data_IF_568323907924
#
_entry.id   IF_568323907924
#
_cell.length_a   1.000
_cell.length_b   1.000
_cell.length_c   1.000
_cell.angle_alpha   90.00
_cell.angle_beta   90.00
_cell.angle_gamma   90.00
#
_symmetry.space_group_name_H-M   'P 1'
#
loop_
_entity.id
_entity.type
_entity.pdbx_description
1 polymer ?
#
# COMPACT_ATOMS: atom_id res chain seq x y z
N UNK A 1 58.20 -45.77 26.17
CA UNK A 1 58.20 -45.85 24.46
C UNK A 1 56.45 -45.51 23.89
N UNK A 2 56.43 -43.97 23.59
CA UNK A 2 55.05 -43.78 23.30
C UNK A 2 54.14 -44.24 21.98
N UNK A 3 52.93 -44.12 21.49
CA UNK A 3 52.46 -43.18 20.67
C UNK A 3 51.46 -44.15 20.79
N UNK A 4 50.12 -43.52 20.93
CA UNK A 4 49.23 -42.82 20.18
C UNK A 4 47.81 -43.40 19.68
N UNK A 5 46.59 -42.99 20.67
CA UNK A 5 45.19 -43.36 19.77
C UNK A 5 45.02 -42.33 19.22
N UNK A 6 44.79 -42.95 17.69
CA UNK A 6 43.81 -41.68 16.81
C UNK A 6 42.40 -42.35 16.82
N UNK A 7 41.74 -41.15 17.76
CA UNK A 7 40.39 -40.76 17.41
C UNK A 7 40.09 -39.33 16.39
N UNK A 8 39.44 -40.30 15.36
CA UNK A 8 39.28 -39.29 14.35
C UNK A 8 38.10 -38.45 14.81
N UNK A 9 37.52 -37.40 14.61
CA UNK A 9 36.63 -36.52 15.30
C UNK A 9 36.27 -36.12 13.40
N UNK A 10 35.35 -36.47 13.55
CA UNK A 10 34.01 -36.45 12.17
C UNK A 10 33.64 -34.67 12.64
N UNK A 11 34.14 -33.99 12.49
CA UNK A 11 33.24 -32.63 12.25
C UNK A 11 32.31 -32.38 11.65
N UNK A 12 30.91 -32.82 11.85
CA UNK A 12 29.36 -32.36 11.01
C UNK A 12 29.57 -30.55 11.09
N UNK A 13 29.63 -30.23 9.78
CA UNK A 13 29.72 -28.82 9.27
C UNK A 13 28.32 -28.60 9.24
N UNK A 14 27.44 -28.20 10.27
CA UNK A 14 26.62 -27.73 9.89
C UNK A 14 26.32 -26.01 9.10
N UNK A 15 25.89 -26.39 7.97
CA UNK A 15 25.41 -25.13 6.83
C UNK A 15 24.20 -24.77 8.14
N UNK A 16 24.48 -23.42 8.51
CA UNK A 16 23.30 -22.51 9.36
C UNK A 16 23.28 -21.71 7.90
N UNK A 17 21.94 -22.16 7.37
CA UNK A 17 21.22 -21.04 6.67
C UNK A 17 20.54 -19.99 6.94
N UNK A 18 21.59 -19.04 6.96
CA UNK A 18 21.31 -17.84 7.47
C UNK A 18 19.78 -17.63 6.82
N UNK A 19 18.86 -17.45 7.41
CA UNK A 19 17.40 -16.73 6.75
C UNK A 19 17.79 -15.10 6.35
N UNK A 20 17.65 -14.79 4.80
CA UNK A 20 17.86 -13.43 4.64
C UNK A 20 16.69 -13.29 5.34
N UNK A 21 16.88 -12.00 6.09
CA UNK A 21 16.13 -11.13 7.18
C UNK A 21 15.16 -10.18 5.85
N UNK A 22 13.81 -10.20 6.15
CA UNK A 22 13.11 -9.17 5.44
C UNK A 22 13.57 -7.98 5.45
N UNK A 23 13.27 -6.89 4.02
CA UNK A 23 13.82 -5.51 4.07
C UNK A 23 12.79 -4.71 4.48
N UNK A 24 12.80 -4.15 4.86
CA UNK A 24 11.96 -2.87 4.81
C UNK A 24 11.98 -1.62 4.27
N UNK A 25 11.07 -0.82 3.71
CA UNK A 25 11.10 -0.02 2.85
C UNK A 25 10.11 1.04 3.38
N UNK A 26 10.64 2.34 3.48
CA UNK A 26 9.84 3.64 3.85
C UNK A 26 9.21 4.10 2.99
N UNK A 27 8.04 4.83 2.53
CA UNK A 27 7.58 5.60 1.64
C UNK A 27 7.94 6.43 1.39
N UNK A 28 8.15 7.11 -0.39
CA UNK A 28 8.52 8.45 -0.63
C UNK A 28 7.38 8.88 -0.69
N UNK A 29 7.14 9.97 0.09
CA UNK A 29 5.95 10.63 -0.49
C UNK A 29 5.80 11.40 -1.66
N UNK A 30 6.93 12.04 -2.00
CA UNK A 30 6.83 12.55 -3.48
C UNK A 30 6.03 11.87 -4.58
N UNK A 31 6.72 10.31 -4.51
CA UNK A 31 6.22 9.51 -5.62
C UNK A 31 4.51 8.68 -5.25
N UNK A 32 4.10 8.56 -4.18
CA UNK A 32 3.41 8.00 -3.59
C UNK A 32 2.22 8.49 -3.42
N UNK A 33 0.88 8.49 -4.32
CA UNK A 33 0.06 9.05 -4.67
C UNK A 33 -1.54 7.90 -4.67
N UNK A 34 -2.27 8.38 -3.78
CA UNK A 34 -3.30 7.22 -4.23
C UNK A 34 -4.44 8.11 -4.96
N UNK A 35 -4.39 7.60 -6.06
CA UNK A 35 -4.94 8.63 -7.34
C UNK A 35 -6.53 7.28 -6.97
N UNK A 36 -7.69 7.98 -7.50
CA UNK A 36 -9.27 7.40 -7.32
C UNK A 36 -9.76 7.99 -8.93
N UNK A 37 -10.77 7.15 -9.11
CA UNK A 37 -11.94 8.00 -10.24
C UNK A 37 -13.64 7.35 -9.09
N UNK A 38 -14.24 8.40 -9.40
CA UNK A 38 -15.80 8.26 -8.72
C UNK A 38 -16.51 8.99 -9.97
N UNK A 39 -17.90 8.52 -9.69
CA UNK A 39 -18.78 8.87 -10.42
C UNK A 39 -19.67 9.95 -10.61
N UNK A 40 -20.00 10.80 -11.39
CA UNK A 40 -20.41 12.16 -11.19
C UNK A 40 -21.92 11.86 -11.98
N UNK A 41 -23.24 12.36 -10.96
CA UNK A 41 -24.48 12.56 -11.63
C UNK A 41 -24.73 11.26 -12.71
N UNK A 42 -24.19 9.45 -12.07
CA UNK A 42 -25.21 8.28 -12.43
C UNK A 42 -24.32 8.19 -14.11
N UNK A 43 -23.09 8.33 -14.10
CA UNK A 43 -22.14 8.44 -15.47
C UNK A 43 -22.31 9.60 -16.35
N UNK A 44 -22.51 10.67 -16.12
CA UNK A 44 -22.62 11.73 -16.81
C UNK A 44 -20.73 11.99 -17.03
N UNK A 45 -20.31 11.88 -16.05
CA UNK A 45 -18.93 12.08 -15.96
C UNK A 45 -17.89 11.11 -14.73
N UNK A 46 -16.58 11.40 -14.88
CA UNK A 46 -15.67 10.73 -13.52
C UNK A 46 -14.92 11.68 -13.05
N UNK A 47 -14.69 12.06 -11.77
CA UNK A 47 -14.18 12.80 -11.10
C UNK A 47 -12.92 11.84 -10.93
N UNK A 48 -11.97 12.96 -10.81
CA UNK A 48 -10.19 12.28 -10.70
C UNK A 48 -10.09 13.12 -9.84
N UNK A 49 -8.99 12.19 -8.78
CA UNK A 49 -8.67 13.13 -7.55
C UNK A 49 -7.68 11.98 -7.41
N UNK A 50 -6.95 12.89 -5.56
CA UNK A 50 -5.31 12.47 -5.40
C UNK A 50 -5.51 12.13 -4.13
N UNK A 51 -4.78 11.58 -2.76
CA UNK A 51 -4.14 12.22 -1.57
C UNK A 51 -2.62 12.44 -1.87
N UNK A 52 -2.18 13.39 -1.30
CA UNK A 52 -0.74 14.68 -1.84
C UNK A 52 0.23 14.01 -0.68
N UNK A 53 -0.25 13.54 0.26
CA UNK A 53 0.49 13.32 1.25
C UNK A 53 0.27 11.47 1.88
N UNK A 54 1.29 10.53 2.18
CA UNK A 54 1.29 9.38 2.35
C UNK A 54 2.69 9.15 2.99
N UNK A 55 2.38 8.35 4.11
CA UNK A 55 3.62 7.55 4.52
C UNK A 55 2.84 6.37 5.18
N UNK A 56 4.49 5.41 5.82
CA UNK A 56 4.35 4.17 6.40
C UNK A 56 5.61 3.43 5.83
N UNK A 57 5.25 2.07 5.90
CA UNK A 57 6.22 0.92 5.84
C UNK A 57 5.51 -0.28 4.90
N UNK A 58 6.78 -0.88 3.88
CA UNK A 58 6.32 -1.92 3.39
C UNK A 58 7.27 -2.70 3.87
N UNK A 59 6.99 -4.04 4.17
CA UNK A 59 8.02 -5.01 4.16
C UNK A 59 8.07 -5.72 3.32
N UNK A 60 9.16 -6.42 2.69
CA UNK A 60 9.17 -7.63 1.35
C UNK A 60 10.20 -8.55 2.07
N UNK A 61 9.86 -9.92 2.30
CA UNK A 61 10.63 -11.16 2.00
C UNK A 61 10.53 -11.83 1.11
N UNK A 62 11.27 -11.58 -0.17
CA UNK A 62 11.43 -12.01 -1.54
C UNK A 62 12.14 -13.74 -1.53
N UNK A 63 12.65 -13.78 -0.43
CA UNK A 63 13.01 -15.58 -0.42
C UNK A 63 12.05 -16.11 -0.15
N UNK A 64 11.18 -15.98 1.19
CA UNK A 64 9.97 -16.28 1.60
C UNK A 64 9.01 -16.11 0.83
N UNK A 65 9.02 -15.33 0.14
CA UNK A 65 7.75 -14.38 -0.81
C UNK A 65 6.40 -14.06 0.09
N UNK A 66 6.79 -13.61 1.32
CA UNK A 66 6.12 -12.78 1.60
C UNK A 66 6.51 -11.52 2.05
N UNK A 67 5.31 -10.58 2.59
CA UNK A 67 5.66 -9.33 3.27
C UNK A 67 4.25 -8.47 3.89
N UNK A 68 4.27 -7.63 4.33
CA UNK A 68 3.33 -6.48 5.14
C UNK A 68 3.32 -4.92 4.95
N UNK A 69 2.16 -4.43 4.91
CA UNK A 69 2.11 -3.14 4.34
C UNK A 69 1.41 -2.46 5.93
N UNK A 70 1.86 -1.11 6.13
CA UNK A 70 1.20 -0.32 6.96
C UNK A 70 1.38 0.93 6.61
N UNK A 71 0.16 1.55 5.82
CA UNK A 71 0.02 2.53 5.31
C UNK A 71 -0.46 4.12 6.25
N UNK A 72 -0.39 5.19 5.78
CA UNK A 72 -1.02 6.40 6.38
C UNK A 72 -1.77 7.10 5.63
N UNK A 73 -2.79 7.50 5.32
CA UNK A 73 -3.17 8.77 4.09
C UNK A 73 -3.40 9.99 4.91
N UNK A 74 -2.84 11.02 4.87
CA UNK A 74 -3.53 12.52 5.46
C UNK A 74 -4.52 13.01 4.10
N UNK A 75 -5.71 12.66 4.63
CA UNK A 75 -7.21 12.85 4.30
C UNK A 75 -7.39 14.32 3.89
N UNK A 76 -6.65 14.88 4.76
CA UNK A 76 -6.60 16.56 4.46
C UNK A 76 -6.06 16.99 3.28
N UNK A 77 -5.19 16.09 2.13
CA UNK A 77 -4.43 16.50 1.30
C UNK A 77 -5.52 16.45 0.10
N UNK A 78 -6.78 15.68 0.09
CA UNK A 78 -7.37 15.27 -0.80
C UNK A 78 -7.56 16.41 -1.87
N UNK A 79 -7.76 15.90 -2.94
CA UNK A 79 -7.60 16.50 -4.26
C UNK A 79 -7.88 16.58 -5.35
N UNK A 80 -9.10 17.33 -6.04
CA UNK A 80 -9.96 16.96 -7.05
C UNK A 80 -9.42 17.91 -7.98
N UNK A 81 -8.14 18.60 -8.18
CA UNK A 81 -7.90 19.58 -9.19
C UNK A 81 -8.64 20.90 -9.23
N UNK A 82 -9.75 20.94 -8.59
CA UNK A 82 -10.84 21.80 -8.09
C UNK A 82 -10.97 22.24 -6.49
N UNK A 83 -10.41 23.72 -6.33
CA UNK A 83 -10.31 23.81 -4.71
C UNK A 83 -12.16 23.60 -3.76
N UNK A 84 -13.05 23.69 -4.50
CA UNK A 84 -13.82 24.14 -3.77
C UNK A 84 -14.59 22.58 -4.12
N UNK A 85 -14.16 22.03 -4.83
CA UNK A 85 -15.12 20.32 -4.65
C UNK A 85 -13.88 19.82 -3.51
N UNK A 86 -12.83 19.87 -3.41
CA UNK A 86 -11.98 19.43 -2.75
C UNK A 86 -12.40 19.84 -1.24
N UNK A 87 -13.07 21.32 -0.97
CA UNK A 87 -13.50 21.49 0.11
C UNK A 87 -14.58 20.86 0.65
N UNK A 88 -15.17 20.61 -0.15
CA UNK A 88 -16.45 20.45 0.07
C UNK A 88 -16.12 19.01 0.39
N UNK A 89 -15.41 17.76 -0.36
CA UNK A 89 -14.95 16.25 0.06
C UNK A 89 -15.06 16.44 1.20
N UNK A 90 -13.77 17.29 1.91
CA UNK A 90 -13.37 17.42 3.24
C UNK A 90 -14.50 17.50 3.92
N UNK A 91 -15.46 17.99 3.81
CA UNK A 91 -16.71 18.17 4.63
C UNK A 91 -17.29 17.14 5.35
N UNK A 92 -18.33 17.30 6.25
CA UNK A 92 -18.79 16.19 7.22
C UNK A 92 -19.81 15.47 6.43
N UNK A 93 -20.09 15.79 5.32
CA UNK A 93 -21.11 14.71 4.20
C UNK A 93 -19.94 13.80 3.30
N UNK A 94 -18.89 14.09 3.52
CA UNK A 94 -17.99 12.79 2.19
C UNK A 94 -16.63 12.54 3.83
N UNK A 95 -15.83 13.00 3.38
CA UNK A 95 -14.75 12.59 4.57
C UNK A 95 -14.21 13.10 6.23
N UNK A 96 -15.37 13.84 6.35
CA UNK A 96 -15.21 14.46 7.45
C UNK A 96 -14.08 14.42 8.77
N UNK A 97 -13.02 15.05 7.47
CA UNK A 97 -11.53 14.96 7.91
C UNK A 97 -11.51 15.60 9.29
N UNK A 98 -12.27 16.39 9.60
CA UNK A 98 -12.00 17.16 10.86
C UNK A 98 -12.25 15.93 12.07
N UNK A 99 -13.03 14.79 11.96
CA UNK A 99 -13.34 13.55 12.48
C UNK A 99 -12.15 12.57 12.15
N UNK A 100 -12.02 12.34 10.97
CA UNK A 100 -11.31 11.18 10.38
C UNK A 100 -10.13 12.00 9.89
N UNK A 101 -9.02 12.37 10.75
CA UNK A 101 -7.75 13.10 9.48
C UNK A 101 -7.28 11.85 8.47
N UNK A 102 -7.11 10.57 9.04
CA UNK A 102 -6.77 9.83 8.21
C UNK A 102 -6.87 8.86 7.52
N UNK A 103 -6.89 8.27 6.40
CA UNK A 103 -7.23 7.07 6.49
C UNK A 103 -6.21 5.73 6.53
N UNK A 104 -5.85 4.40 6.91
CA UNK A 104 -4.81 3.49 6.84
C UNK A 104 -5.19 2.21 6.24
N UNK A 105 -4.16 1.77 5.46
CA UNK A 105 -4.51 0.61 4.36
C UNK A 105 -3.48 -0.20 5.69
N UNK A 106 -3.54 -1.58 5.34
CA UNK A 106 -2.82 -2.55 6.66
C UNK A 106 -3.35 -3.58 5.67
N UNK A 107 -1.88 -4.35 5.75
CA UNK A 107 -1.68 -6.30 5.50
C UNK A 107 -0.45 -6.78 5.90
N UNK A 108 -0.83 -8.20 6.28
CA UNK A 108 0.54 -8.82 6.78
C UNK A 108 0.43 -10.28 5.26
N UNK A 109 -0.11 -9.60 4.47
CA UNK A 109 0.12 -11.00 3.49
C UNK A 109 -0.06 -9.91 2.01
N UNK A 110 0.98 -10.34 1.39
CA UNK A 110 1.54 -10.28 -0.02
C UNK A 110 1.52 -11.29 -0.80
N UNK A 111 0.83 -11.32 -1.86
CA UNK A 111 0.65 -12.77 -2.98
C UNK A 111 1.57 -12.67 -3.50
N UNK A 112 2.38 -13.68 -4.12
CA UNK A 112 3.52 -13.66 -5.22
C UNK A 112 3.18 -14.36 -6.27
N UNK A 113 3.47 -13.94 -7.43
CA UNK A 113 3.72 -15.03 -8.75
C UNK A 113 5.02 -15.25 -9.49
N UNK A 114 5.45 -16.19 -8.78
CA UNK A 114 7.23 -16.48 -9.13
C UNK A 114 7.77 -15.55 -7.94
N UNK A 115 8.71 -14.13 -8.61
CA UNK A 115 9.48 -13.63 -7.58
C UNK A 115 8.85 -12.28 -7.57
N UNK A 116 7.80 -11.74 -8.19
CA UNK A 116 6.88 -10.81 -8.58
C UNK A 116 5.91 -10.82 -7.18
N UNK A 117 5.63 -10.09 -6.55
CA UNK A 117 4.29 -9.35 -5.77
C UNK A 117 3.13 -9.07 -7.00
N UNK A 118 1.81 -9.65 -6.71
CA UNK A 118 0.75 -9.80 -7.58
C UNK A 118 -0.40 -8.92 -7.01
N UNK A 119 -0.37 -9.21 -5.71
CA UNK A 119 -1.45 -8.38 -4.96
C UNK A 119 -1.59 -8.57 -3.74
N UNK A 120 -1.80 -7.57 -2.73
CA UNK A 120 -1.91 -7.59 -1.61
C UNK A 120 -3.57 -7.59 -0.76
N UNK A 121 -3.77 -8.23 -0.05
CA UNK A 121 -5.19 -8.67 0.80
C UNK A 121 -5.14 -7.81 2.22
N UNK A 122 -5.81 -6.83 2.09
CA UNK A 122 -5.47 -5.98 3.00
C UNK A 122 -7.09 -5.31 3.55
N UNK A 123 -6.82 -4.20 4.59
CA UNK A 123 -8.08 -3.69 5.29
C UNK A 123 -7.79 -2.03 4.78
N UNK A 124 -8.55 -1.35 4.44
CA UNK A 124 -8.91 -0.58 4.52
C UNK A 124 -9.57 0.51 5.65
N UNK A 125 -9.08 1.36 6.24
CA UNK A 125 -9.91 1.88 7.09
C UNK A 125 -9.69 3.21 6.73
N UNK A 126 -11.16 3.87 6.34
CA UNK A 126 -11.66 4.84 6.09
C UNK A 126 -12.68 5.39 6.52
N UNK A 127 -13.20 6.62 7.09
CA UNK A 127 -13.90 7.87 7.80
C UNK A 127 -14.24 6.85 8.86
N UNK A 128 -13.49 6.07 9.62
CA UNK A 128 -13.84 5.64 11.08
C UNK A 128 -13.86 3.94 10.72
N UNK A 129 -14.33 3.39 9.65
CA UNK A 129 -15.13 2.12 9.07
C UNK A 129 -13.41 1.13 8.00
N UNK A 130 -13.73 0.13 9.25
CA UNK A 130 -12.56 -0.89 8.49
C UNK A 130 -13.24 -2.04 7.45
N UNK A 131 -12.96 -2.08 6.23
CA UNK A 131 -13.09 -3.32 5.55
C UNK A 131 -12.23 -3.69 4.62
N UNK A 132 -12.01 -5.47 4.38
CA UNK A 132 -11.61 -5.70 3.49
C UNK A 132 -11.41 -5.22 2.07
N UNK A 133 -10.15 -4.61 1.00
CA UNK A 133 -9.92 -3.72 0.14
C UNK A 133 -8.86 -4.79 -0.92
N UNK A 134 -8.72 -5.43 -1.53
CA UNK A 134 -7.84 -6.09 -2.30
C UNK A 134 -7.53 -5.29 -3.17
N UNK A 135 -6.02 -5.13 -3.12
CA UNK A 135 -5.08 -4.45 -3.99
C UNK A 135 -4.62 -5.02 -5.37
N UNK A 136 -4.14 -5.14 -6.43
CA UNK A 136 -4.34 -5.76 -7.68
C UNK A 136 -2.74 -5.04 -7.55
N UNK A 137 -1.57 -5.89 -7.95
CA UNK A 137 -0.26 -5.14 -8.37
C UNK A 137 -0.26 -5.55 -9.85
N UNK A 138 -0.18 -4.03 -10.89
CA UNK A 138 0.20 -3.99 -12.26
C UNK A 138 1.45 -4.13 -12.54
N UNK A 139 2.01 -3.16 -11.82
CA UNK A 139 3.62 -3.28 -12.34
C UNK A 139 4.27 -3.37 -10.71
N UNK A 140 5.55 -3.87 -10.79
CA UNK A 140 6.49 -3.92 -9.76
C UNK A 140 8.20 -4.07 -10.28
N UNK A 141 8.47 -3.04 -9.91
CA UNK A 141 9.84 -2.94 -10.23
C UNK A 141 10.66 -2.66 -8.99
N UNK A 142 12.32 -2.67 -8.86
CA UNK A 142 13.19 -2.46 -7.89
C UNK A 142 14.67 -2.75 -8.76
N UNK A 143 15.26 -0.87 -8.41
CA UNK A 143 16.78 -0.22 -8.65
C UNK A 143 17.26 0.42 -7.74
N UNK A 144 18.56 -0.09 -7.95
CA UNK A 144 19.41 0.98 -7.24
C UNK A 144 18.77 2.75 -7.12
N UNK A 145 18.56 3.64 -6.17
CA UNK A 145 18.03 5.14 -6.99
C UNK A 145 19.16 5.78 -7.08
N UNK A 146 19.23 6.20 -7.66
CA UNK A 146 20.01 7.06 -8.75
C UNK A 146 20.69 8.42 -7.49
N UNK A 147 19.83 9.04 -6.75
CA UNK A 147 19.95 9.78 -5.59
C UNK A 147 20.41 9.15 -4.44
N UNK A 148 19.14 8.64 -3.94
CA UNK A 148 19.48 8.32 -2.41
C UNK A 148 20.62 6.83 -2.16
N UNK A 149 21.33 6.48 -3.09
CA UNK A 149 22.08 5.06 -3.08
C UNK A 149 21.46 3.80 -2.28
N UNK A 150 20.50 3.85 -1.68
CA UNK A 150 19.90 2.81 -1.07
C UNK A 150 19.00 1.96 -2.74
N UNK A 151 18.52 0.73 -2.31
CA UNK A 151 16.86 0.42 -3.22
C UNK A 151 16.43 1.15 -2.84
N UNK A 152 15.22 1.30 -4.25
CA UNK A 152 14.08 1.68 -4.25
C UNK A 152 13.17 0.74 -4.93
N UNK A 153 11.81 0.21 -4.80
CA UNK A 153 11.00 -0.11 -5.14
C UNK A 153 9.52 0.51 -6.11
N UNK A 154 9.54 0.28 -6.99
CA UNK A 154 8.20 1.16 -7.62
C UNK A 154 7.13 0.08 -7.87
N UNK A 155 5.93 0.89 -7.60
CA UNK A 155 4.46 -0.35 -8.00
C UNK A 155 3.69 0.71 -8.56
N UNK A 156 2.59 -0.07 -9.46
CA UNK A 156 1.30 0.60 -10.19
C UNK A 156 0.32 -0.27 -9.35
N UNK A 157 -0.46 -0.30 -8.65
CA UNK A 157 -1.72 -0.74 -7.68
C UNK A 157 -2.64 -0.33 -8.28
N UNK A 158 -4.33 -1.08 -8.14
CA UNK A 158 -5.30 -1.07 -8.40
C UNK A 158 -6.37 -1.56 -7.37
N UNK A 159 -7.72 -1.16 -7.42
CA UNK A 159 -8.29 -1.62 -6.77
C UNK A 159 -9.81 -1.10 -6.61
N UNK A 160 -10.97 -1.60 -6.75
CA UNK A 160 -12.31 -0.85 -6.14
C UNK A 160 -13.12 -1.23 -5.43
N UNK A 161 -13.45 -0.51 -4.91
CA UNK A 161 -14.55 -0.72 -3.52
C UNK A 161 -15.72 0.17 -3.68
N UNK A 162 -16.77 -0.19 -2.73
CA UNK A 162 -17.80 0.65 -2.57
C UNK A 162 -17.87 1.72 -1.57
N UNK A 163 -17.91 2.89 -1.74
CA UNK A 163 -17.78 4.16 -0.88
C UNK A 163 -18.71 4.23 0.35
N UNK A 164 -20.20 4.02 -0.32
CA UNK A 164 -21.14 3.28 1.08
C UNK A 164 -20.73 2.49 1.69
N UNK A 165 -20.25 1.58 2.08
CA UNK A 165 -19.60 0.29 2.83
C UNK A 165 -18.78 0.63 4.01
N UNK A 166 -18.31 2.31 3.90
CA UNK A 166 -17.26 3.53 4.65
C UNK A 166 -18.32 4.58 5.42
N UNK A 167 -19.86 4.53 4.63
CA UNK A 167 -20.67 5.49 5.54
C UNK A 167 -20.34 6.78 4.62
N UNK A 168 -19.88 6.59 3.47
CA UNK A 168 -19.75 7.91 2.59
C UNK A 168 -20.55 7.93 1.20
N UNK A 169 -21.88 8.37 1.68
CA UNK A 169 -23.03 7.85 1.23
C UNK A 169 -23.71 9.25 -0.11
N UNK A 170 -23.11 10.53 -0.16
CA UNK A 170 -23.40 11.66 -1.06
C UNK A 170 -23.50 11.67 -1.74
N UNK A 171 -24.81 12.26 -2.77
CA UNK A 171 -25.16 11.87 -3.99
C UNK A 171 -25.81 10.92 -4.42
N UNK A 172 -25.46 9.35 -3.82
CA UNK A 172 -26.66 7.92 -3.95
C UNK A 172 -27.69 7.82 -3.86
N UNK A 173 -28.30 8.84 -3.43
CA UNK A 173 -30.14 8.96 -3.47
C UNK A 173 -30.23 9.37 -4.43
N UNK A 174 -29.21 10.55 -5.07
CA UNK A 174 -29.24 11.22 -6.12
C UNK A 174 -28.93 10.43 -7.48
N UNK A 175 -28.90 9.62 -7.81
CA UNK A 175 -28.56 8.29 -8.45
C UNK A 175 -26.51 8.05 -8.80
N UNK A 176 -26.15 9.11 -7.76
CA UNK A 176 -24.65 8.76 -8.05
C UNK A 176 -24.04 7.29 -8.33
N UNK A 177 -23.33 6.11 -8.40
CA UNK A 177 -22.53 5.37 -8.05
C UNK A 177 -21.64 4.99 -7.13
N UNK A 178 -21.79 4.46 -6.38
CA UNK A 178 -20.85 4.65 -4.86
C UNK A 178 -19.17 3.57 -5.41
N UNK A 179 -19.30 3.30 -6.46
CA UNK A 179 -18.06 2.31 -6.90
C UNK A 179 -17.15 3.23 -6.79
N UNK A 180 -16.00 3.32 -6.48
CA UNK A 180 -14.63 3.92 -6.21
C UNK A 180 -13.65 3.24 -6.83
N UNK A 181 -12.85 3.70 -7.72
CA UNK A 181 -12.05 2.84 -8.73
C UNK A 181 -10.48 3.46 -7.77
N UNK A 182 -9.61 3.03 -7.71
CA UNK A 182 -8.03 3.10 -7.15
C UNK A 182 -7.28 3.14 -8.34
N UNK A 183 -6.27 3.85 -8.53
CA UNK A 183 -4.98 3.52 -9.48
C UNK A 183 -3.87 4.70 -8.80
N UNK A 184 -2.72 3.86 -8.09
CA UNK A 184 -2.25 4.28 -6.96
C UNK A 184 -0.64 3.97 -7.40
N UNK A 185 0.26 4.54 -7.40
CA UNK A 185 1.71 4.82 -7.84
C UNK A 185 2.16 4.81 -6.79
N UNK A 186 3.76 4.11 -6.13
CA UNK A 186 3.81 3.95 -4.90
C UNK A 186 5.27 3.71 -5.04
N UNK A 187 6.30 4.08 -4.14
CA UNK A 187 7.77 4.42 -4.59
C UNK A 187 8.02 3.94 -2.85
N UNK A 188 8.90 3.37 -2.68
CA UNK A 188 9.05 2.76 -1.36
C UNK A 188 11.18 2.84 -1.29
N UNK A 189 11.50 2.92 0.15
CA UNK A 189 12.95 3.46 -0.33
C UNK A 189 12.94 2.56 0.87
N UNK A 190 14.31 1.11 0.57
CA UNK A 190 14.98 0.76 2.02
C UNK A 190 15.67 1.16 2.74
N UNK A 191 15.33 0.76 4.06
CA UNK A 191 16.03 1.42 5.25
C UNK A 191 17.40 1.31 5.46
#
# INVERSE_FOLDING_TARGET
>A
MNIKHIAAAIFALTAATGAIAADTYAIEPNHTFPSFEADHMGGLSIWRGKFTNTSGNIVLDRAAKTGSVDITIDASTLDFGHAKMSEHAKGPDMFDVAKFPTATYKSKSITFKGDKPVSVDGELTLHGVTKPVKLSINQFKCIQHPMFKREVCGADASASFNRSDFGIDYGVQMGFNPTVKLAIQVEALKQ
#
